data_IF_049311780282
#
_entry.id   IF_049311780282
#
_cell.length_a   1.000
_cell.length_b   1.000
_cell.length_c   1.000
_cell.angle_alpha   90.00
_cell.angle_beta   90.00
_cell.angle_gamma   90.00
#
_symmetry.space_group_name_H-M   'P 1'
#
loop_
_entity.id
_entity.type
_entity.pdbx_description
1 polymer ?
#
# COMPACT_ATOMS: atom_id res chain seq x y z
N UNK A 1 -20.92 -14.64 -4.86
CA UNK A 1 -19.86 -14.04 -4.01
C UNK A 1 -18.76 -13.97 -4.64
N UNK A 2 -17.92 -14.41 -5.46
CA UNK A 2 -17.21 -14.29 -6.45
C UNK A 2 -17.46 -13.15 -7.10
N UNK A 3 -18.13 -13.24 -8.16
CA UNK A 3 -18.51 -11.96 -8.84
C UNK A 3 -18.22 -10.79 -8.23
N UNK A 4 -18.33 -10.59 -6.88
CA UNK A 4 -18.94 -9.20 -6.38
C UNK A 4 -17.29 -9.26 -5.64
N UNK A 5 -16.45 -10.01 -5.34
CA UNK A 5 -15.05 -9.67 -4.99
C UNK A 5 -14.30 -9.64 -6.03
N UNK A 6 -14.40 -9.85 -7.35
CA UNK A 6 -13.82 -9.78 -8.95
C UNK A 6 -14.36 -7.74 -9.00
N UNK A 7 -15.80 -8.06 -8.73
CA UNK A 7 -15.55 -6.32 -8.71
C UNK A 7 -15.07 -5.21 -8.13
N UNK A 8 -14.75 -5.44 -6.46
CA UNK A 8 -13.88 -4.91 -5.79
C UNK A 8 -12.85 -4.68 -6.07
N UNK A 9 -12.18 -5.76 -6.27
CA UNK A 9 -10.43 -5.73 -7.07
C UNK A 9 -10.27 -5.13 -8.32
N UNK A 10 -11.35 -5.09 -9.46
CA UNK A 10 -12.08 -4.26 -10.67
C UNK A 10 -11.67 -2.61 -10.47
N UNK A 11 -12.58 -2.13 -8.73
CA UNK A 11 -12.28 -0.98 -8.48
C UNK A 11 -11.07 -0.70 -7.90
N UNK A 12 -10.72 -1.09 -7.37
CA UNK A 12 -9.20 -1.00 -6.55
C UNK A 12 -7.99 -0.50 -8.17
N UNK A 13 -8.35 -1.55 -8.79
CA UNK A 13 -7.48 -1.14 -10.37
C UNK A 13 -7.95 -0.18 -11.12
N UNK A 14 -9.17 0.09 -11.28
CA UNK A 14 -9.64 1.61 -11.48
C UNK A 14 -9.72 3.11 -11.19
N UNK A 15 -9.21 2.93 -9.94
CA UNK A 15 -9.46 3.75 -8.89
C UNK A 15 -7.40 4.05 -8.73
N UNK A 16 -6.96 3.13 -8.63
CA UNK A 16 -5.72 3.80 -8.29
C UNK A 16 -4.58 3.55 -9.70
N UNK A 17 -3.47 4.04 -9.52
CA UNK A 17 -2.66 4.08 -10.86
C UNK A 17 -1.49 3.04 -10.75
N UNK A 18 -2.19 1.63 -10.48
CA UNK A 18 -1.37 0.66 -10.63
C UNK A 18 -0.48 0.38 -12.07
N UNK A 19 0.41 0.70 -11.88
CA UNK A 19 1.31 0.37 -13.43
C UNK A 19 1.89 -0.81 -12.80
N UNK A 20 1.89 -2.39 -12.92
CA UNK A 20 2.34 -3.26 -12.62
C UNK A 20 3.75 -3.31 -13.16
N UNK A 21 4.00 -3.25 -14.63
CA UNK A 21 5.12 -3.37 -15.16
C UNK A 21 6.09 -2.53 -14.79
N UNK A 22 6.27 -1.47 -14.03
CA UNK A 22 7.24 -0.88 -13.97
C UNK A 22 7.13 -0.81 -12.30
N UNK A 23 6.33 -1.55 -10.82
CA UNK A 23 6.04 -1.62 -9.66
C UNK A 23 7.21 -2.28 -9.19
N UNK A 24 8.03 -1.81 -8.03
CA UNK A 24 9.25 -2.43 -6.63
C UNK A 24 7.97 -4.46 -6.64
N UNK A 25 6.90 -4.04 -6.36
CA UNK A 25 6.44 -5.09 -5.85
C UNK A 25 5.67 -6.21 -6.86
N UNK A 26 6.40 -5.97 -8.27
CA UNK A 26 5.66 -6.53 -9.56
C UNK A 26 5.94 -8.30 -9.03
N UNK A 27 4.62 -9.06 -9.21
CA UNK A 27 5.10 -10.76 -8.89
C UNK A 27 4.99 -11.05 -7.17
N UNK A 28 4.93 -9.79 -6.43
CA UNK A 28 4.87 -10.11 -4.98
C UNK A 28 3.88 -9.19 -4.37
N UNK A 29 2.41 -8.77 -5.13
CA UNK A 29 1.55 -8.16 -4.77
C UNK A 29 0.16 -8.94 -4.77
N UNK A 30 -0.28 -8.85 -3.10
CA UNK A 30 -1.59 -9.16 -3.12
C UNK A 30 -2.75 -8.62 -3.91
N UNK A 31 -2.85 -7.24 -4.64
CA UNK A 31 -3.46 -7.22 -5.26
C UNK A 31 -3.43 -7.88 -6.61
N UNK A 32 -2.34 -8.10 -7.63
CA UNK A 32 -1.81 -9.01 -8.37
C UNK A 32 -2.21 -10.54 -8.05
N UNK A 33 -1.77 -10.88 -6.72
CA UNK A 33 -2.38 -12.51 -6.62
C UNK A 33 -4.14 -12.42 -6.81
N UNK A 34 -4.78 -11.71 -6.10
CA UNK A 34 -5.94 -11.50 -5.47
C UNK A 34 -6.83 -11.73 -7.07
N UNK A 35 -5.86 -10.63 -8.41
CA UNK A 35 -6.64 -10.33 -9.32
C UNK A 35 -6.58 -11.98 -10.15
N UNK A 36 -5.71 -12.64 -10.28
CA UNK A 36 -5.11 -14.02 -10.98
C UNK A 36 -6.43 -14.95 -10.09
N UNK A 37 -6.73 -15.21 -8.89
CA UNK A 37 -7.40 -15.51 -8.40
C UNK A 37 -8.40 -15.68 -8.44
N UNK A 38 -9.39 -14.34 -8.65
CA UNK A 38 -10.37 -14.17 -9.44
C UNK A 38 -11.03 -14.18 -10.83
N UNK A 39 -9.82 -14.31 -11.64
CA UNK A 39 -9.87 -14.60 -13.03
C UNK A 39 -9.61 -13.51 -13.57
N UNK A 40 -9.22 -12.39 -13.01
CA UNK A 40 -9.70 -11.30 -13.84
C UNK A 40 -8.63 -10.75 -14.80
N UNK A 41 -9.11 -10.61 -16.02
CA UNK A 41 -7.97 -10.65 -17.09
C UNK A 41 -7.99 -9.15 -17.69
N UNK A 42 -8.50 -8.47 -17.42
CA UNK A 42 -8.96 -6.72 -17.60
C UNK A 42 -9.78 -6.25 -16.58
N UNK A 43 -10.15 -5.03 -16.74
CA UNK A 43 -10.02 -4.07 -16.11
C UNK A 43 -11.57 -3.20 -16.70
N UNK A 44 -13.14 -3.58 -16.71
CA UNK A 44 -13.74 -3.17 -17.33
C UNK A 44 -14.42 -1.58 -16.91
N UNK A 45 -14.26 -1.27 -15.71
CA UNK A 45 -14.33 0.18 -15.36
C UNK A 45 -13.46 1.35 -16.18
N UNK A 46 -14.00 2.35 -16.10
CA UNK A 46 -13.17 3.86 -16.57
C UNK A 46 -12.45 3.82 -15.73
N UNK A 47 -10.74 3.86 -16.18
CA UNK A 47 -9.55 4.09 -15.13
C UNK A 47 -9.94 5.95 -14.93
N UNK A 48 -9.60 5.96 -13.46
CA UNK A 48 -10.00 7.38 -12.96
C UNK A 48 -9.00 8.10 -13.14
N UNK A 49 -7.71 7.54 -12.96
CA UNK A 49 -6.32 8.53 -13.00
C UNK A 49 -6.10 9.25 -11.94
N UNK A 50 -6.04 9.52 -10.98
CA UNK A 50 -6.26 10.45 -9.89
C UNK A 50 -4.58 10.29 -10.04
N UNK A 51 -4.48 12.57 -9.67
CA UNK A 51 -2.80 12.36 -9.34
C UNK A 51 -2.68 12.62 -8.06
N UNK A 52 -1.90 11.53 -7.35
CA UNK A 52 -1.49 11.15 -6.27
C UNK A 52 -0.16 11.33 -6.07
N UNK A 53 0.47 12.07 -4.92
CA UNK A 53 1.82 12.31 -4.49
C UNK A 53 2.53 11.22 -4.24
N UNK A 54 3.79 11.34 -4.65
CA UNK A 54 4.83 10.02 -4.23
C UNK A 54 5.43 10.91 -2.94
N UNK A 55 5.90 10.04 -2.14
CA UNK A 55 6.68 11.03 -0.62
C UNK A 55 8.13 9.65 -0.87
N UNK A 56 9.30 10.67 -1.05
CA UNK A 56 10.29 10.02 -0.84
C UNK A 56 11.31 10.82 0.56
N UNK A 57 10.83 11.36 0.83
CA UNK A 57 11.57 12.10 1.93
C UNK A 57 11.99 11.10 3.13
N UNK A 58 11.97 10.56 3.27
CA UNK A 58 12.50 9.14 4.39
C UNK A 58 13.35 8.66 3.89
N UNK A 59 14.79 8.35 4.56
CA UNK A 59 15.83 7.81 4.23
C UNK A 59 16.28 6.53 3.54
N UNK A 60 15.16 5.46 3.66
CA UNK A 60 15.35 4.08 3.48
C UNK A 60 13.66 3.81 2.76
N UNK A 61 12.66 4.69 3.15
CA UNK A 61 11.57 3.97 2.37
C UNK A 61 10.72 4.96 1.55
N UNK A 62 9.69 4.78 0.83
CA UNK A 62 8.78 5.72 -0.04
C UNK A 62 7.65 5.00 0.43
N UNK A 63 6.99 6.25 0.18
CA UNK A 63 5.36 5.95 -0.24
C UNK A 63 4.79 6.73 -1.09
N UNK A 64 4.08 5.94 -2.06
CA UNK A 64 3.20 6.18 -3.29
C UNK A 64 1.92 5.88 -3.08
N UNK A 65 1.21 6.47 -3.05
CA UNK A 65 -0.23 6.87 -2.89
C UNK A 65 -0.72 6.55 -4.19
N UNK A 66 -0.39 5.99 -5.39
CA UNK A 66 -1.10 5.94 -6.44
C UNK A 66 -1.14 4.11 -6.24
N UNK A 67 -0.64 3.60 -5.37
CA UNK A 67 -0.83 2.21 -5.24
C UNK A 67 -1.35 1.99 -4.08
N UNK A 68 -1.73 2.70 -3.16
CA UNK A 68 -2.55 2.17 -1.74
C UNK A 68 -3.53 2.10 -2.35
N UNK A 69 -4.45 1.39 -1.61
CA UNK A 69 -5.46 0.58 -1.65
C UNK A 69 -6.36 0.57 -0.23
N UNK A 70 -6.35 1.72 0.70
CA UNK A 70 -6.13 1.77 1.76
C UNK A 70 -6.82 0.97 2.89
N UNK A 71 -5.91 -0.26 2.81
CA UNK A 71 -6.09 -1.47 3.55
C UNK A 71 -5.74 -1.13 5.28
N UNK A 72 -4.95 0.19 5.73
CA UNK A 72 -5.03 0.24 7.03
C UNK A 72 -3.94 -0.21 7.50
N UNK A 73 -3.20 -1.45 7.36
CA UNK A 73 -2.46 -2.41 7.58
C UNK A 73 -1.18 -1.85 8.19
N UNK A 74 -0.55 -0.83 7.50
CA UNK A 74 0.59 0.21 7.83
C UNK A 74 0.60 0.56 9.77
N UNK A 75 -0.90 1.13 9.79
CA UNK A 75 -1.33 2.02 10.69
C UNK A 75 -1.26 1.24 12.14
N UNK A 76 -1.95 -0.10 11.83
CA UNK A 76 -2.62 -0.65 12.35
C UNK A 76 -0.98 -1.51 12.83
N UNK A 77 0.01 -2.01 12.57
CA UNK A 77 1.14 -2.50 12.73
C UNK A 77 1.96 -1.33 13.34
N UNK A 78 1.95 -0.37 12.63
CA UNK A 78 2.88 1.07 13.72
C UNK A 78 2.53 1.00 15.01
N UNK A 79 1.00 1.08 15.27
CA UNK A 79 -0.06 1.29 16.63
C UNK A 79 0.49 0.02 17.18
N UNK A 80 -0.38 -1.31 17.13
CA UNK A 80 -0.35 -2.48 17.84
C UNK A 80 1.45 -3.34 18.16
N UNK A 81 1.54 -3.49 16.98
CA UNK A 81 3.17 -3.89 17.29
C UNK A 81 4.58 -3.08 17.37
N UNK A 82 4.27 -1.73 16.69
CA UNK A 82 5.61 -0.75 17.41
C UNK A 82 5.62 0.20 18.19
N UNK A 83 4.35 0.66 18.57
CA UNK A 83 3.57 1.53 19.42
C UNK A 83 4.01 2.96 19.06
N UNK A 84 4.44 3.13 17.49
CA UNK A 84 5.18 4.68 17.23
C UNK A 84 3.87 5.19 16.97
N UNK A 85 2.86 4.61 16.63
CA UNK A 85 1.98 5.60 16.31
C UNK A 85 1.53 6.54 15.29
N UNK A 86 2.53 6.49 13.84
CA UNK A 86 3.15 7.48 13.44
C UNK A 86 1.98 7.42 12.16
N UNK A 87 1.45 6.47 11.94
CA UNK A 87 0.61 6.50 10.55
C UNK A 87 -1.26 6.45 10.92
N UNK A 88 -1.32 7.24 10.11
CA UNK A 88 -2.78 7.80 10.41
C UNK A 88 -3.56 7.84 8.95
N UNK A 89 -4.89 8.01 9.25
CA UNK A 89 -5.84 8.22 8.19
C UNK A 89 -6.44 9.58 8.05
N UNK A 90 -5.98 10.67 6.72
CA UNK A 90 -6.80 11.79 6.48
C UNK A 90 -7.95 11.74 5.35
N UNK A 91 -8.36 12.86 5.41
CA UNK A 91 -9.93 13.09 4.52
C UNK A 91 -10.87 12.02 4.89
N UNK A 92 -11.61 11.69 4.10
CA UNK A 92 -12.97 11.47 3.76
C UNK A 92 -13.53 10.99 2.34
N UNK A 93 -14.35 10.24 1.86
CA UNK A 93 -14.56 9.07 0.81
C UNK A 93 -13.01 9.41 -0.05
N UNK A 94 -13.56 10.14 -0.69
CA UNK A 94 -12.59 9.56 -2.27
C UNK A 94 -11.23 10.90 -1.83
N UNK A 95 -11.28 11.09 -1.18
CA UNK A 95 -9.83 11.88 -0.50
C UNK A 95 -9.01 11.45 0.45
N UNK A 96 -10.08 10.39 1.00
CA UNK A 96 -8.94 9.42 2.23
C UNK A 96 -7.61 8.58 1.62
N UNK A 97 -6.40 9.22 2.02
CA UNK A 97 -5.48 8.94 1.94
C UNK A 97 -4.52 8.33 3.23
N UNK A 98 -3.41 7.71 3.31
CA UNK A 98 -2.72 7.58 4.47
C UNK A 98 -1.78 8.73 4.81
N UNK A 99 -1.19 9.04 5.96
CA UNK A 99 -0.51 10.41 6.74
C UNK A 99 0.44 9.91 7.54
N UNK A 100 0.78 10.50 7.54
CA UNK A 100 2.44 10.43 8.69
C UNK A 100 2.49 11.71 9.60
N UNK A 101 2.23 11.28 11.11
CA UNK A 101 2.39 12.28 11.94
C UNK A 101 0.77 13.37 11.87
N UNK A 102 0.84 14.77 11.70
CA UNK A 102 0.26 16.02 11.60
C UNK A 102 0.16 15.89 10.28
N UNK A 103 0.22 14.91 8.97
CA UNK A 103 0.82 15.16 7.66
C UNK A 103 1.51 15.59 6.75
N UNK A 104 2.51 15.01 8.10
CA UNK A 104 3.75 15.67 7.52
C UNK A 104 4.52 15.05 6.31
N UNK A 105 5.40 15.14 5.79
CA UNK A 105 6.49 14.52 5.10
C UNK A 105 7.29 13.24 5.77
N UNK A 106 7.20 12.20 5.38
CA UNK A 106 7.52 11.06 5.95
C UNK A 106 8.95 10.93 6.78
N UNK A 107 9.81 11.48 5.92
CA UNK A 107 10.98 11.59 6.50
C UNK A 107 11.35 12.61 7.39
N UNK A 108 10.22 13.34 8.03
CA UNK A 108 9.94 14.43 8.94
C UNK A 108 9.18 13.69 9.71
N UNK A 109 8.47 12.93 10.15
CA UNK A 109 7.93 12.12 11.27
C UNK A 109 8.61 11.85 12.12
N UNK A 110 8.63 12.90 13.66
CA UNK A 110 9.87 12.29 14.63
C UNK A 110 9.55 11.18 15.51
N UNK A 111 7.66 10.71 14.74
CA UNK A 111 7.76 9.25 15.65
C UNK A 111 8.15 8.04 15.02
N UNK A 112 8.51 7.91 13.88
CA UNK A 112 8.68 6.96 12.82
C UNK A 112 10.48 6.51 13.55
N UNK A 113 10.25 5.24 14.00
CA UNK A 113 11.13 4.14 14.19
C UNK A 113 12.29 4.06 13.44
N UNK A 114 11.90 3.95 12.37
CA UNK A 114 12.79 3.75 10.90
C UNK A 114 12.49 1.49 10.79
N UNK A 115 11.65 1.35 11.65
CA UNK A 115 11.88 -0.42 11.68
C UNK A 115 11.37 -1.07 10.42
N UNK A 116 10.76 -0.59 9.42
CA UNK A 116 10.13 -1.17 8.06
C UNK A 116 8.88 -2.07 8.63
N UNK A 117 8.32 -2.20 9.62
CA UNK A 117 7.08 -3.14 9.86
C UNK A 117 5.98 -2.81 8.91
N UNK A 118 6.00 -1.54 8.74
CA UNK A 118 4.93 -0.86 8.04
C UNK A 118 4.86 -1.28 6.13
N UNK A 119 6.35 -1.57 5.57
CA UNK A 119 6.48 -1.57 4.38
C UNK A 119 6.14 -3.38 3.89
N UNK A 120 6.90 -4.14 5.12
CA UNK A 120 6.17 -5.61 5.03
C UNK A 120 5.20 -6.13 5.43
N UNK A 121 4.63 -4.95 6.29
CA UNK A 121 2.55 -5.27 5.88
C UNK A 121 1.87 -5.11 4.80
N UNK A 122 2.60 -3.74 3.94
CA UNK A 122 1.93 -3.47 2.79
C UNK A 122 1.50 -4.59 1.80
N UNK A 123 0.64 -4.74 1.40
CA UNK A 123 0.07 -5.91 0.03
C UNK A 123 0.42 -5.33 -0.78
N UNK A 124 0.08 -4.13 -1.39
CA UNK A 124 0.75 -3.60 -2.52
C UNK A 124 2.04 -2.69 -2.61
N UNK A 125 2.87 -2.53 -3.62
CA UNK A 125 4.05 -1.75 -3.94
C UNK A 125 3.50 0.03 -3.27
N UNK A 126 2.81 0.28 -2.54
CA UNK A 126 2.63 1.82 -2.02
C UNK A 126 3.56 1.91 -1.18
N UNK A 127 3.74 1.29 0.12
CA UNK A 127 4.93 1.19 0.39
C UNK A 127 6.41 0.44 0.38
N UNK A 128 7.51 0.75 0.49
CA UNK A 128 8.77 0.18 -0.71
C UNK A 128 9.99 0.57 0.17
N UNK A 129 10.92 -0.31 0.00
CA UNK A 129 12.23 0.01 -0.12
C UNK A 129 13.06 1.35 -0.54
N UNK A 130 13.63 2.47 -0.73
CA UNK A 130 14.51 2.82 -1.88
C UNK A 130 15.36 2.23 -2.38
N UNK A 131 15.78 2.56 -3.88
CA UNK A 131 16.62 1.59 -4.35
C UNK A 131 16.07 0.18 -5.07
N UNK A 132 14.58 0.05 -4.55
CA UNK A 132 14.29 -1.88 -4.75
C UNK A 132 14.07 -1.41 -6.64
N UNK A 133 14.91 -2.50 -6.89
CA UNK A 133 14.71 -2.59 -8.52
C UNK A 133 12.59 -3.18 -8.69
N UNK A 134 12.84 -3.03 -10.26
CA UNK A 134 11.07 -3.29 -10.50
C UNK A 134 10.85 -4.97 -9.86
N UNK A 135 9.89 -5.51 -9.63
CA UNK A 135 9.81 -7.06 -8.97
C UNK A 135 10.78 -6.83 -7.55
N UNK A 136 11.98 -6.40 -7.37
CA UNK A 136 12.89 -7.08 -6.68
C UNK A 136 12.41 -6.85 -5.58
N UNK A 137 11.16 -6.23 -5.04
CA UNK A 137 10.64 -5.87 -3.45
C UNK A 137 9.73 -7.29 -2.91
N UNK A 138 10.15 -7.89 -1.99
CA UNK A 138 9.60 -9.96 -1.39
C UNK A 138 8.90 -9.01 -0.34
N UNK A 139 7.83 -9.43 0.52
CA UNK A 139 7.52 -8.83 1.45
C UNK A 139 7.72 -9.19 2.82
N UNK A 140 8.12 -9.62 3.49
CA UNK A 140 8.47 -10.84 4.70
C UNK A 140 7.08 -10.46 5.78
N UNK A 141 6.70 -11.39 5.99
CA UNK A 141 5.05 -10.86 6.61
C UNK A 141 5.28 -12.12 7.67
N UNK A 142 5.99 -12.79 8.02
CA UNK A 142 6.61 -13.87 9.06
C UNK A 142 6.15 -13.52 10.69
N UNK A 143 6.78 -12.46 10.41
CA UNK A 143 6.82 -11.39 12.15
C UNK A 143 5.18 -10.89 12.10
N UNK A 144 4.32 -10.72 11.12
CA UNK A 144 3.39 -9.78 11.20
C UNK A 144 2.01 -10.47 10.76
N UNK A 145 1.95 -11.92 10.72
CA UNK A 145 0.66 -13.03 10.40
C UNK A 145 -0.33 -12.62 10.70
N UNK A 146 -0.46 -12.23 11.99
CA UNK A 146 -1.61 -11.91 12.52
C UNK A 146 -2.69 -10.67 12.32
N UNK A 147 -1.64 -9.86 12.06
CA UNK A 147 -1.98 -8.54 11.25
C UNK A 147 -2.60 -8.56 9.28
N UNK A 148 -1.86 -9.55 9.14
CA UNK A 148 -2.39 -9.86 7.94
C UNK A 148 -3.59 -10.96 7.58
N UNK A 149 -3.84 -11.91 8.68
CA UNK A 149 -5.24 -12.63 8.27
C UNK A 149 -6.38 -12.28 9.32
N UNK A 150 -6.27 -11.23 9.77
CA UNK A 150 -7.51 -10.36 10.76
C UNK A 150 -8.25 -9.34 9.44
#
# INVERSE_FOLDING_TARGET
LQHYRRMIVEMLFAEGNHTCSVCVSNGSCELQTLAMELGMDHVRLEYQHPSRSVDLSHSRFGLDHNRCVLCTRCIRVCDELEGAHTWDMAGRGTRSHVVTDLNQPWGAAQTCTSCGKCVSACPTGSLFYQASTVGGMVHDRSKIEFIVNA
#
